data_IF_941869918636
#
_entry.id   IF_941869918636
#
_cell.length_a   1.000
_cell.length_b   1.000
_cell.length_c   1.000
_cell.angle_alpha   90.00
_cell.angle_beta   90.00
_cell.angle_gamma   90.00
#
_symmetry.space_group_name_H-M   'P 1'
#
loop_
_entity.id
_entity.type
_entity.pdbx_description
1 polymer ?
#
# COMPACT_ATOMS: atom_id res chain seq x y z
N UNK A 1 -14.12 -3.99 -1.46
CA UNK A 1 -15.57 -3.20 -1.33
C UNK A 1 -15.34 -1.36 -1.50
N UNK A 2 -14.17 -1.09 -0.20
CA UNK A 2 -14.30 0.35 -0.02
C UNK A 2 -13.67 0.99 -1.84
N UNK A 3 -12.78 0.06 -2.41
CA UNK A 3 -12.34 0.80 -4.44
C UNK A 3 -13.69 1.41 -4.73
N UNK A 4 -14.38 0.67 -4.49
CA UNK A 4 -15.93 0.48 -5.52
C UNK A 4 -16.31 1.63 -4.44
N UNK A 5 -16.77 1.41 -3.52
CA UNK A 5 -17.60 2.61 -2.64
C UNK A 5 -16.94 4.12 -3.22
N UNK A 6 -15.36 4.30 -3.11
CA UNK A 6 -15.29 5.32 -3.44
C UNK A 6 -15.26 6.03 -5.00
N UNK A 7 -15.08 4.75 -5.74
CA UNK A 7 -15.06 5.04 -7.75
C UNK A 7 -16.17 5.67 -7.83
N UNK A 8 -17.54 5.08 -7.36
CA UNK A 8 -19.07 5.21 -7.55
C UNK A 8 -19.24 6.35 -6.85
N UNK A 9 -18.74 6.97 -5.68
CA UNK A 9 -18.85 7.97 -4.85
C UNK A 9 -20.35 8.07 -3.99
N UNK A 10 -20.26 6.51 -3.70
CA UNK A 10 -20.97 5.90 -2.13
C UNK A 10 -20.38 6.11 -1.31
N UNK A 11 -19.26 6.76 -0.61
CA UNK A 11 -18.49 6.94 0.70
C UNK A 11 -17.87 8.06 -0.26
N UNK A 12 -17.76 9.66 0.64
CA UNK A 12 -17.07 10.29 0.28
C UNK A 12 -15.69 10.32 1.45
N UNK A 13 -15.60 9.66 2.03
CA UNK A 13 -14.32 9.84 3.14
C UNK A 13 -13.99 8.35 2.79
N UNK A 14 -12.40 7.49 2.94
CA UNK A 14 -12.11 6.57 3.49
C UNK A 14 -10.91 6.66 4.69
N UNK A 15 -10.04 5.51 5.21
CA UNK A 15 -9.27 5.18 5.47
C UNK A 15 -8.60 4.30 4.51
N UNK A 16 -7.64 4.15 3.72
CA UNK A 16 -7.13 3.50 3.07
C UNK A 16 -5.34 3.48 2.19
N UNK A 17 -5.36 2.45 1.83
CA UNK A 17 -3.75 2.40 1.33
C UNK A 17 -3.23 3.37 -0.04
N UNK A 18 -2.29 3.68 -0.49
CA UNK A 18 -2.28 4.35 -1.49
C UNK A 18 -2.54 3.70 -2.48
N UNK A 19 -1.99 3.17 -3.33
CA UNK A 19 -2.16 1.82 -4.59
C UNK A 19 -3.79 1.66 -4.94
N UNK A 20 -4.52 1.01 -3.57
CA UNK A 20 -6.25 1.07 -3.83
C UNK A 20 -6.96 2.59 -3.94
N UNK A 21 -6.44 3.11 -3.31
CA UNK A 21 -6.88 4.98 -3.70
C UNK A 21 -7.22 5.22 -5.32
N UNK A 22 -5.10 4.82 -5.45
CA UNK A 22 -4.84 5.04 -6.73
C UNK A 22 -6.15 4.47 -7.89
N UNK A 23 -5.80 2.99 -7.33
CA UNK A 23 -7.08 2.19 -8.45
C UNK A 23 -8.45 2.38 -8.25
N UNK A 24 -9.31 3.35 -7.14
CA UNK A 24 -10.15 4.09 -7.03
C UNK A 24 -10.61 5.34 -7.55
N UNK A 25 -9.70 6.26 -7.90
CA UNK A 25 -9.46 6.97 -8.99
C UNK A 25 -9.82 6.59 -10.06
N UNK A 26 -8.75 5.73 -11.12
CA UNK A 26 -8.85 5.28 -12.11
C UNK A 26 -10.04 4.79 -12.37
N UNK A 27 -10.59 3.83 -11.75
CA UNK A 27 -11.81 3.51 -12.33
C UNK A 27 -12.77 4.34 -12.17
N UNK A 28 -12.89 5.69 -11.27
CA UNK A 28 -14.12 6.44 -10.98
C UNK A 28 -13.64 7.50 -12.83
N UNK A 29 -12.53 7.79 -12.63
CA UNK A 29 -12.03 8.38 -14.47
C UNK A 29 -12.34 7.58 -15.64
N UNK A 30 -11.95 5.93 -15.89
CA UNK A 30 -12.70 4.91 -16.80
C UNK A 30 -14.31 5.38 -16.49
N UNK A 31 -15.12 5.40 -15.50
CA UNK A 31 -16.51 5.08 -15.66
C UNK A 31 -17.40 6.64 -16.28
N UNK A 32 -16.19 7.67 -15.90
CA UNK A 32 -16.47 9.16 -16.46
C UNK A 32 -18.07 9.33 -15.53
N UNK A 33 -18.48 8.90 -14.46
CA UNK A 33 -19.36 9.35 -13.62
C UNK A 33 -19.43 10.53 -12.34
N UNK A 34 -18.28 11.02 -12.55
CA UNK A 34 -17.69 12.81 -12.69
C UNK A 34 -17.46 12.58 -11.03
N UNK A 35 -17.21 11.08 -10.37
CA UNK A 35 -16.62 11.37 -9.47
C UNK A 35 -14.82 11.47 -9.25
N UNK A 36 -14.25 12.28 -8.57
CA UNK A 36 -12.95 12.43 -8.47
C UNK A 36 -12.45 12.51 -7.24
N UNK A 37 -11.91 11.05 -7.11
CA UNK A 37 -10.91 10.65 -6.21
C UNK A 37 -9.55 11.05 -5.45
N UNK A 38 -8.83 11.50 -4.49
CA UNK A 38 -8.14 12.56 -4.13
C UNK A 38 -7.21 11.50 -3.23
N UNK A 39 -6.45 11.02 -3.14
CA UNK A 39 -5.51 10.75 -2.10
C UNK A 39 -4.40 11.64 -1.51
N UNK A 40 -4.72 11.37 -0.04
CA UNK A 40 -3.81 12.94 0.73
C UNK A 40 -3.01 11.82 2.10
N UNK A 41 -1.83 12.04 1.90
CA UNK A 41 -1.44 11.61 3.55
C UNK A 41 -1.44 13.02 4.46
N UNK A 42 -2.12 12.54 5.74
CA UNK A 42 -2.06 13.46 6.42
C UNK A 42 -0.83 14.63 6.78
N UNK A 43 -0.82 15.38 7.39
CA UNK A 43 0.35 16.52 7.70
C UNK A 43 0.94 15.74 8.89
N UNK A 44 -0.17 15.64 9.74
CA UNK A 44 0.50 14.66 11.21
C UNK A 44 1.61 13.28 10.71
N UNK A 45 1.64 13.12 10.04
CA UNK A 45 2.02 11.59 9.53
C UNK A 45 0.97 11.10 9.30
N UNK A 46 1.55 9.71 8.51
CA UNK A 46 0.29 8.57 8.32
C UNK A 46 1.56 6.95 8.09
N UNK A 47 1.19 6.14 8.48
CA UNK A 47 1.63 4.56 8.74
C UNK A 47 2.32 4.03 7.47
N UNK A 48 3.62 3.93 7.52
CA UNK A 48 3.98 3.39 6.40
C UNK A 48 4.67 1.53 6.82
N UNK A 49 4.10 1.05 5.22
CA UNK A 49 4.10 -0.42 5.48
C UNK A 49 5.11 -0.51 4.61
N UNK A 50 5.50 -1.92 4.83
CA UNK A 50 6.49 -2.89 3.87
C UNK A 50 6.11 -4.15 3.95
N UNK A 51 5.28 -4.67 2.30
CA UNK A 51 5.22 -5.92 2.24
C UNK A 51 6.64 -6.44 2.01
N UNK A 52 7.31 -7.98 2.71
CA UNK A 52 7.97 -8.29 2.04
C UNK A 52 8.62 -9.66 2.12
N UNK A 53 8.98 -10.85 1.08
CA UNK A 53 8.79 -11.86 0.56
C UNK A 53 9.76 -12.44 1.50
N UNK A 54 9.37 -13.75 3.00
CA UNK A 54 10.08 -14.06 3.44
C UNK A 54 10.10 -15.75 3.27
N UNK A 55 10.75 -16.77 3.58
CA UNK A 55 11.09 -17.93 3.68
C UNK A 55 11.29 -18.48 4.86
N UNK A 56 9.98 -19.55 5.37
CA UNK A 56 9.70 -19.75 6.71
C UNK A 56 11.01 -21.07 6.44
N UNK A 57 11.72 -21.75 7.44
CA UNK A 57 12.54 -22.37 7.71
C UNK A 57 12.53 -23.40 7.17
N UNK A 58 11.73 -23.80 7.92
CA UNK A 58 10.99 -25.57 7.23
C UNK A 58 10.23 -25.26 5.84
N UNK A 59 10.54 -24.72 4.66
CA UNK A 59 10.30 -24.47 3.59
C UNK A 59 10.72 -25.87 2.78
N UNK A 60 9.57 -26.77 1.93
CA UNK A 60 10.12 -27.47 1.62
C UNK A 60 11.10 -27.36 0.27
N UNK A 61 10.89 -26.22 -0.16
CA UNK A 61 11.42 -25.57 -1.62
C UNK A 61 11.99 -24.70 -1.57
N UNK A 62 13.25 -24.33 -1.01
CA UNK A 62 13.90 -22.72 -0.03
C UNK A 62 14.59 -22.60 -1.48
N UNK A 63 15.18 -23.45 -2.28
CA UNK A 63 16.06 -22.94 -3.11
C UNK A 63 14.92 -22.58 -4.31
N UNK A 64 14.06 -22.50 -5.00
CA UNK A 64 13.05 -22.35 -5.61
C UNK A 64 12.62 -21.33 -5.17
N UNK A 65 12.42 -21.15 -3.92
CA UNK A 65 11.60 -19.51 -2.98
C UNK A 65 12.54 -18.42 -3.65
N UNK A 66 14.17 -18.86 -2.86
CA UNK A 66 15.58 -17.84 -3.16
C UNK A 66 15.04 -17.52 -4.68
N UNK A 67 15.38 -18.25 -5.46
CA UNK A 67 15.22 -18.00 -7.05
C UNK A 67 14.13 -17.67 -7.44
N UNK A 68 13.08 -17.38 -6.98
CA UNK A 68 11.72 -16.67 -7.40
C UNK A 68 12.07 -15.11 -6.86
N UNK A 69 12.81 -15.07 -5.48
CA UNK A 69 12.77 -13.93 -5.17
C UNK A 69 13.65 -12.91 -6.04
N UNK A 70 14.87 -13.59 -6.21
CA UNK A 70 15.97 -13.17 -6.85
C UNK A 70 15.53 -12.37 -8.20
N UNK A 71 14.34 -13.15 -8.57
CA UNK A 71 13.57 -13.22 -10.10
C UNK A 71 12.94 -11.60 -9.47
N UNK A 72 12.12 -11.52 -8.81
CA UNK A 72 11.56 -10.37 -8.45
C UNK A 72 12.25 -9.07 -7.72
N UNK A 73 13.42 -9.11 -7.65
CA UNK A 73 14.25 -8.27 -7.15
C UNK A 73 14.55 -7.58 -8.45
N UNK A 74 14.84 -8.11 -9.43
CA UNK A 74 15.27 -7.87 -11.01
C UNK A 74 14.81 -5.85 -11.10
N UNK A 75 15.33 -5.40 -11.84
CA UNK A 75 15.45 -3.88 -11.79
C UNK A 75 13.69 -4.01 -12.65
N UNK A 76 14.02 -4.40 -13.80
CA UNK A 76 12.78 -4.98 -14.70
C UNK A 76 11.24 -5.29 -14.57
N UNK A 77 11.52 -6.24 -13.29
CA UNK A 77 10.43 -7.75 -13.09
C UNK A 77 9.95 -6.07 -12.09
N UNK A 78 10.35 -5.70 -10.83
CA UNK A 78 9.55 -5.07 -9.91
C UNK A 78 9.30 -3.59 -10.24
N UNK A 79 9.65 -2.95 -11.68
CA UNK A 79 9.23 -1.58 -11.73
C UNK A 79 7.86 -2.25 -12.59
N UNK A 80 7.65 -2.98 -13.40
CA UNK A 80 6.47 -3.57 -14.03
C UNK A 80 5.17 -3.88 -12.75
N UNK A 81 5.43 -5.05 -11.40
CA UNK A 81 5.23 -4.60 -10.69
C UNK A 81 4.46 -2.99 -9.84
N UNK A 82 5.63 -2.44 -9.94
CA UNK A 82 5.05 -0.99 -9.34
C UNK A 82 4.06 0.27 -10.43
N UNK A 83 4.56 -0.38 -11.73
CA UNK A 83 3.69 0.37 -12.53
C UNK A 83 1.91 -0.62 -12.50
N UNK A 84 1.95 -1.90 -11.98
CA UNK A 84 0.68 -2.45 -12.57
C UNK A 84 -0.20 -2.17 -11.46
N UNK A 85 0.26 -1.98 -10.09
CA UNK A 85 -0.31 -1.61 -8.69
C UNK A 85 0.11 -0.35 -7.88
N UNK A 86 0.73 0.55 -8.57
CA UNK A 86 0.86 2.24 -8.04
C UNK A 86 1.24 1.91 -6.58
N UNK A 87 2.08 0.75 -6.37
CA UNK A 87 2.96 0.75 -4.94
C UNK A 87 4.47 0.92 -5.60
N UNK A 88 4.83 2.13 -4.27
CA UNK A 88 6.63 1.84 -4.70
C UNK A 88 7.18 0.78 -4.29
N UNK A 89 8.25 0.79 -5.04
CA UNK A 89 9.26 -0.44 -4.45
C UNK A 89 10.71 0.49 -4.18
N UNK A 90 11.22 -0.97 -3.25
CA UNK A 90 12.38 -0.30 -2.61
C UNK A 90 13.65 -0.89 -3.63
N UNK A 91 14.15 -0.96 -4.73
CA UNK A 91 14.62 -1.21 -5.11
C UNK A 91 14.88 0.35 -6.07
N UNK A 92 16.06 0.46 -5.90
CA UNK A 92 16.64 2.05 -6.65
C UNK A 92 17.05 1.85 -8.17
N UNK A 93 17.36 0.83 -8.70
CA UNK A 93 17.76 0.29 -10.08
C UNK A 93 16.62 0.30 -10.74
N UNK A 94 15.35 0.47 -10.26
CA UNK A 94 14.21 0.31 -10.98
C UNK A 94 13.48 1.54 -10.65
N UNK A 95 14.09 2.68 -10.19
CA UNK A 95 13.75 3.51 -10.49
C UNK A 95 13.21 4.32 -11.51
N UNK A 96 14.16 4.20 -12.90
CA UNK A 96 14.13 4.88 -14.09
C UNK A 96 13.69 3.93 -15.28
N UNK A 97 12.67 2.69 -14.56
CA UNK A 97 11.49 1.68 -15.55
C UNK A 97 10.33 2.26 -14.84
N UNK A 98 10.17 2.94 -13.99
CA UNK A 98 8.59 3.26 -13.10
C UNK A 98 8.56 4.10 -14.02
N UNK A 99 6.85 3.64 -14.40
CA UNK A 99 6.26 5.20 -15.12
C UNK A 99 6.20 6.47 -14.55
N UNK A 100 6.80 7.30 -15.30
CA UNK A 100 6.97 8.65 -14.57
C UNK A 100 5.74 9.56 -14.36
N UNK A 101 4.51 9.14 -14.89
CA UNK A 101 3.20 9.46 -13.82
C UNK A 101 3.00 8.80 -12.47
N UNK A 102 3.69 7.92 -12.19
CA UNK A 102 3.57 7.35 -10.96
C UNK A 102 4.68 7.78 -10.01
N UNK A 103 6.07 7.42 -10.74
CA UNK A 103 7.09 8.11 -9.94
C UNK A 103 7.36 9.65 -9.38
N UNK A 104 6.50 10.44 -10.33
CA UNK A 104 6.36 12.19 -9.72
C UNK A 104 5.31 12.36 -8.89
N UNK A 105 4.57 11.13 -9.11
CA UNK A 105 3.20 11.71 -7.84
C UNK A 105 3.98 11.44 -6.23
N UNK A 106 3.66 12.52 -5.43
CA UNK A 106 4.23 13.05 -4.33
C UNK A 106 3.67 12.16 -3.36
N UNK A 107 2.10 12.03 -3.54
CA UNK A 107 1.27 10.82 -3.06
C UNK A 107 1.81 9.71 -3.22
N UNK A 108 2.53 8.79 -4.08
CA UNK A 108 3.10 7.46 -4.07
C UNK A 108 4.34 7.53 -3.65
N UNK A 109 5.30 8.95 -4.32
CA UNK A 109 6.87 8.68 -4.22
C UNK A 109 6.72 9.86 -3.15
N UNK A 110 6.42 9.98 -1.79
CA UNK A 110 6.76 11.27 -1.17
C UNK A 110 8.21 11.86 -0.96
N UNK A 111 8.09 13.44 -0.96
CA UNK A 111 9.41 13.48 -0.75
C UNK A 111 9.88 13.40 0.90
N UNK A 112 11.20 13.55 0.79
CA UNK A 112 12.04 13.38 1.92
C UNK A 112 11.13 13.89 3.13
N UNK A 113 11.05 15.10 3.32
CA UNK A 113 10.86 15.56 4.24
C UNK A 113 9.44 15.30 4.62
N UNK A 114 8.55 13.97 3.41
CA UNK A 114 7.08 14.09 3.63
C UNK A 114 7.24 12.67 4.88
N UNK A 115 8.33 11.73 4.32
CA UNK A 115 8.81 10.10 4.79
C UNK A 115 9.31 10.98 5.94
N UNK A 116 9.87 11.55 6.48
CA UNK A 116 10.23 12.02 8.20
C UNK A 116 8.69 11.94 8.79
N UNK A 117 7.74 11.95 8.49
CA UNK A 117 6.50 12.63 9.28
C UNK A 117 5.55 10.97 9.23
N UNK A 118 5.96 9.96 8.38
CA UNK A 118 5.93 8.36 8.32
C UNK A 118 6.55 7.51 9.46
N UNK A 119 5.35 6.75 9.93
CA UNK A 119 5.89 5.88 11.07
C UNK A 119 5.86 4.28 10.67
N UNK A 120 6.23 3.48 11.28
CA UNK A 120 6.03 2.19 11.36
C UNK A 120 5.50 1.76 12.77
N UNK A 121 4.47 0.72 12.82
CA UNK A 121 4.28 -0.06 14.04
C UNK A 121 5.15 -1.09 14.22
N UNK A 122 5.41 -0.68 15.58
CA UNK A 122 6.15 -2.13 16.35
C UNK A 122 5.33 -3.42 16.23
N UNK A 123 5.85 -4.37 16.65
CA UNK A 123 4.65 -5.46 17.10
C UNK A 123 3.83 -5.46 18.62
N UNK A 124 2.35 -5.52 18.46
CA UNK A 124 2.30 -5.74 19.94
C UNK A 124 2.79 -6.48 20.34
N UNK A 125 2.20 -6.37 22.17
CA UNK A 125 2.56 -7.31 23.37
C UNK A 125 1.38 -8.33 23.10
N UNK A 126 1.64 -9.14 23.52
CA UNK A 126 -0.02 -10.32 24.20
C UNK A 126 -0.90 -9.55 24.69
N UNK A 127 -0.73 -8.41 25.66
CA UNK A 127 -1.53 -7.73 26.51
C UNK A 127 -2.56 -7.13 25.69
N UNK A 128 -1.23 -5.99 24.46
CA UNK A 128 -1.85 -5.23 23.95
C UNK A 128 -2.85 -5.39 22.99
N UNK A 129 -2.10 -7.06 22.09
CA UNK A 129 -3.33 -7.75 20.95
C UNK A 129 -4.66 -7.99 22.11
N UNK A 130 -4.84 -8.44 22.88
CA UNK A 130 -5.80 -9.13 23.52
C UNK A 130 -6.82 -7.86 23.71
N UNK A 131 -6.11 -6.60 24.24
CA UNK A 131 -7.19 -5.02 24.23
C UNK A 131 -7.44 -4.85 22.80
N UNK A 132 -6.74 -4.67 21.74
CA UNK A 132 -6.99 -4.45 20.78
C UNK A 132 -8.31 -5.41 20.25
N UNK A 133 -8.46 -6.52 20.31
CA UNK A 133 -9.52 -7.76 19.72
C UNK A 133 -10.62 -7.50 20.53
N UNK A 134 -10.69 -7.31 22.04
CA UNK A 134 -11.79 -6.81 22.74
C UNK A 134 -12.33 -5.34 22.04
N UNK A 135 -11.69 -4.54 22.23
CA UNK A 135 -11.92 -3.04 21.32
C UNK A 135 -12.84 -3.45 19.99
N UNK A 136 -11.42 -3.80 19.04
CA UNK A 136 -12.84 -4.33 17.84
C UNK A 136 -13.77 -4.93 18.13
N UNK A 137 -13.76 -5.77 18.79
CA UNK A 137 -15.15 -6.63 18.95
C UNK A 137 -16.66 -5.83 19.43
N UNK A 138 -16.14 -4.78 20.57
CA UNK A 138 -17.08 -4.62 20.88
C UNK A 138 -17.67 -3.15 19.92
N UNK A 139 -16.73 -2.99 19.26
CA UNK A 139 -16.74 -1.75 17.82
C UNK A 139 -18.08 -1.92 17.18
N UNK A 140 -17.76 -3.65 16.84
CA UNK A 140 -18.62 -4.46 15.59
C UNK A 140 -20.02 -4.54 16.00
N UNK A 141 -19.88 -4.47 17.45
CA UNK A 141 -21.37 -5.22 17.91
C UNK A 141 -21.95 -3.41 18.33
N UNK A 142 -21.73 -2.83 17.86
CA UNK A 142 -22.28 -1.36 18.37
C UNK A 142 -22.24 -1.07 19.86
N UNK A 143 -21.11 -1.46 20.84
CA UNK A 143 -21.07 -1.30 22.15
C UNK A 143 -19.92 -0.35 22.48
#
# INVERSE_FOLDING_TARGET
QYIEDLANGDICLAFGWSGDIVQAKARAEEAKNGVQVVYKIPREGAQMWFDSFAIPKDAPHPAEAHAFIDYMMRPDVIARCTNAVSYPNGNKDADALVDPAIKQDPEIYPPAERIETLFTISPYTQRQQTQLNRMWTRIKAGR
#
